data_IF_475038307624
#
_entry.id   IF_475038307624
#
_cell.length_a   1.000
_cell.length_b   1.000
_cell.length_c   1.000
_cell.angle_alpha   90.00
_cell.angle_beta   90.00
_cell.angle_gamma   90.00
#
_symmetry.space_group_name_H-M   'P 1'
#
loop_
_entity.id
_entity.type
_entity.pdbx_description
1 polymer ?
#
# COMPACT_ATOMS: atom_id res chain seq x y z
N UNK A 1 2.26 -9.22 0.59
CA UNK A 1 2.51 -8.33 1.02
C UNK A 1 1.17 -7.57 0.70
N UNK A 2 0.54 -7.54 1.48
CA UNK A 2 -0.78 -6.66 1.86
C UNK A 2 -0.36 -5.41 2.07
N UNK A 3 -0.15 -4.16 0.55
CA UNK A 3 0.33 -3.15 0.53
C UNK A 3 -1.07 -2.22 0.62
N UNK A 4 -1.56 -1.82 1.54
CA UNK A 4 -2.57 -0.89 1.72
C UNK A 4 -1.53 0.24 1.25
N UNK A 5 -1.78 0.89 0.38
CA UNK A 5 -0.89 2.28 -0.26
C UNK A 5 -0.67 1.93 -1.89
N UNK A 6 -0.53 3.23 -2.42
CA UNK A 6 -0.31 3.53 -3.96
C UNK A 6 0.88 2.75 -4.74
N UNK A 7 -0.03 1.31 -5.84
CA UNK A 7 0.86 1.00 -6.79
C UNK A 7 1.62 1.90 -7.14
N UNK A 8 3.41 1.91 -7.12
CA UNK A 8 4.31 2.68 -7.72
C UNK A 8 3.64 3.19 -8.92
N UNK A 9 3.57 4.90 -8.84
CA UNK A 9 3.27 5.06 -10.32
C UNK A 9 4.46 5.75 -10.60
N UNK A 10 4.73 4.41 -11.69
CA UNK A 10 5.76 5.63 -12.93
C UNK A 10 5.22 6.46 -13.89
N UNK A 11 5.94 7.95 -12.95
CA UNK A 11 5.77 9.30 -13.44
C UNK A 11 6.59 9.41 -14.97
N UNK A 12 5.88 8.79 -16.24
CA UNK A 12 6.42 8.96 -17.13
C UNK A 12 5.62 10.37 -17.92
N UNK A 13 6.02 11.23 -17.27
CA UNK A 13 5.10 12.49 -18.19
C UNK A 13 5.95 13.08 -19.23
N UNK A 14 4.48 12.80 -20.68
CA UNK A 14 4.73 13.02 -21.93
C UNK A 14 4.99 14.79 -21.92
N UNK A 15 5.36 15.58 -22.00
CA UNK A 15 5.35 17.33 -22.03
C UNK A 15 4.50 17.65 -23.91
N UNK A 16 4.49 16.60 -24.50
CA UNK A 16 3.53 17.48 -25.93
C UNK A 16 2.54 17.41 -25.88
N UNK A 17 1.89 18.57 -25.14
CA UNK A 17 0.41 19.30 -25.40
C UNK A 17 0.65 20.38 -25.00
N UNK A 18 0.67 21.58 -24.61
CA UNK A 18 -0.18 22.87 -24.05
C UNK A 18 -0.11 23.60 -25.17
N UNK A 19 -1.44 24.13 -25.98
CA UNK A 19 -2.13 25.21 -26.14
C UNK A 19 -2.80 25.74 -26.02
N UNK A 20 -3.03 27.30 -25.55
CA UNK A 20 -3.59 28.08 -24.51
C UNK A 20 -5.28 28.01 -24.84
N UNK A 21 -5.12 28.31 -23.70
CA UNK A 21 -6.70 29.47 -23.50
C UNK A 21 -6.57 30.42 -22.76
N UNK A 22 -6.98 31.84 -22.79
CA UNK A 22 -7.05 33.34 -22.13
C UNK A 22 -8.18 33.33 -21.48
N UNK A 23 -8.12 33.34 -19.95
CA UNK A 23 -9.51 33.86 -19.01
C UNK A 23 -9.50 35.62 -19.42
N UNK A 24 -10.66 36.17 -18.71
CA UNK A 24 -10.62 37.04 -17.77
C UNK A 24 -11.55 36.86 -16.27
N UNK A 25 -11.25 37.08 -15.38
CA UNK A 25 -12.24 38.04 -14.46
C UNK A 25 -12.75 37.21 -12.77
N UNK A 26 -11.79 38.20 -11.90
CA UNK A 26 -12.33 38.28 -10.88
C UNK A 26 -11.43 37.33 -9.65
N UNK A 27 -11.38 38.37 -8.58
CA UNK A 27 -10.15 38.85 -7.66
C UNK A 27 -9.79 38.24 -6.31
N UNK A 28 -8.57 38.81 -5.62
CA UNK A 28 -7.98 38.58 -4.39
C UNK A 28 -8.23 36.81 -3.52
N UNK A 29 -7.58 36.50 -3.11
CA UNK A 29 -6.01 37.29 -2.44
C UNK A 29 -5.08 36.28 -2.55
N UNK A 30 -3.94 36.82 -2.72
CA UNK A 30 -2.31 36.13 -2.20
C UNK A 30 -1.58 35.86 -1.15
N UNK A 31 -1.38 34.78 -0.95
CA UNK A 31 -0.50 34.53 0.10
C UNK A 31 0.08 33.44 -0.04
N UNK A 32 1.26 33.42 -0.94
CA UNK A 32 2.41 32.37 -1.45
C UNK A 32 3.39 32.69 -2.17
N UNK A 33 4.51 32.60 -1.03
CA UNK A 33 6.20 32.93 -1.48
C UNK A 33 6.74 32.27 0.13
N UNK A 34 7.97 31.27 -0.36
CA UNK A 34 8.74 31.04 -0.90
C UNK A 34 9.37 29.63 -0.21
N UNK A 35 9.92 28.59 -0.78
CA UNK A 35 10.90 28.73 -1.48
C UNK A 35 11.14 27.43 -2.87
N UNK A 36 11.36 27.71 -4.02
CA UNK A 36 12.65 27.69 -4.69
C UNK A 36 13.96 26.89 -3.97
N UNK A 37 13.94 25.84 -5.36
CA UNK A 37 15.50 25.28 -5.17
C UNK A 37 15.29 25.14 -7.10
N UNK A 38 16.28 26.04 -7.41
CA UNK A 38 16.40 26.42 -9.03
C UNK A 38 17.65 25.13 -9.86
N UNK A 39 16.71 24.90 -10.95
CA UNK A 39 17.73 24.24 -11.91
C UNK A 39 18.88 23.63 -12.07
N UNK A 40 19.59 22.71 -12.35
CA UNK A 40 20.50 22.92 -13.69
C UNK A 40 19.74 22.00 -14.57
N UNK A 41 20.13 23.08 -15.96
CA UNK A 41 20.18 22.89 -17.35
C UNK A 41 20.89 22.10 -18.19
N UNK A 42 21.23 21.68 -19.16
CA UNK A 42 21.82 20.76 -20.97
C UNK A 42 21.21 20.12 -21.09
N UNK A 43 21.81 19.96 -22.80
CA UNK A 43 21.06 20.86 -24.03
C UNK A 43 20.57 19.87 -24.89
N UNK A 44 20.08 20.13 -25.94
CA UNK A 44 19.09 19.94 -27.29
C UNK A 44 20.20 19.16 -27.96
N UNK A 45 19.88 18.18 -28.38
CA UNK A 45 21.30 17.68 -29.44
C UNK A 45 20.25 16.29 -31.02
N UNK A 46 20.12 17.28 -31.82
CA UNK A 46 20.39 17.56 -33.02
C UNK A 46 19.48 16.13 -33.76
N UNK A 47 18.81 16.09 -34.56
CA UNK A 47 18.10 15.43 -35.94
C UNK A 47 19.49 14.70 -36.85
N UNK A 48 19.48 13.85 -36.90
CA UNK A 48 19.78 14.06 -38.48
C UNK A 48 19.20 12.31 -38.94
N UNK A 49 18.72 12.52 -39.99
CA UNK A 49 18.11 11.50 -41.20
C UNK A 49 19.50 10.78 -42.05
N UNK A 50 19.57 9.19 -42.24
CA UNK A 50 20.46 9.06 -43.49
C UNK A 50 19.22 7.38 -43.17
N UNK A 51 18.92 6.91 -44.30
CA UNK A 51 19.35 6.47 -45.58
C UNK A 51 19.60 4.64 -44.91
N UNK A 52 18.54 3.97 -45.80
CA UNK A 52 19.24 2.68 -46.14
C UNK A 52 20.23 2.31 -46.28
N UNK A 53 20.63 0.79 -46.01
CA UNK A 53 21.91 0.39 -46.41
C UNK A 53 21.63 -1.08 -46.53
N UNK A 54 21.39 -2.35 -46.95
CA UNK A 54 21.21 -3.58 -47.11
C UNK A 54 22.17 -3.89 -47.56
N UNK A 55 22.86 -4.76 -46.27
CA UNK A 55 23.97 -5.41 -46.56
C UNK A 55 23.90 -7.27 -45.86
N UNK A 56 24.26 -8.37 -46.95
CA UNK A 56 24.16 -9.29 -46.74
C UNK A 56 24.51 -9.97 -45.64
N UNK A 57 24.31 -11.07 -44.81
CA UNK A 57 24.64 -11.93 -43.90
C UNK A 57 26.42 -12.58 -44.05
N UNK A 58 26.99 -12.23 -43.33
CA UNK A 58 28.40 -13.25 -43.09
C UNK A 58 28.20 -13.64 -41.11
N UNK A 59 27.65 -15.14 -40.88
CA UNK A 59 27.73 -15.91 -39.85
C UNK A 59 29.37 -15.73 -39.67
N UNK A 60 29.46 -15.33 -38.60
CA UNK A 60 31.09 -15.17 -37.42
C UNK A 60 30.64 -16.04 -36.83
N UNK A 61 31.90 -16.88 -35.99
CA UNK A 61 31.84 -18.24 -34.57
C UNK A 61 31.91 -17.47 -33.56
N UNK A 62 31.38 -17.50 -32.24
CA UNK A 62 31.12 -17.40 -31.12
C UNK A 62 32.95 -16.68 -30.32
N UNK A 63 32.58 -15.94 -29.25
CA UNK A 63 33.64 -15.59 -28.57
C UNK A 63 32.82 -15.88 -27.39
N UNK A 64 32.38 -16.82 -26.49
CA UNK A 64 32.18 -16.88 -25.48
C UNK A 64 32.90 -16.30 -24.24
N UNK A 65 32.86 -14.91 -23.65
CA UNK A 65 33.14 -14.69 -22.87
C UNK A 65 32.92 -13.62 -21.92
N UNK A 66 31.55 -12.91 -22.73
CA UNK A 66 31.42 -11.86 -21.93
C UNK A 66 29.69 -12.36 -21.56
N UNK A 67 29.28 -13.06 -21.48
CA UNK A 67 27.63 -13.26 -21.05
C UNK A 67 27.81 -13.47 -19.42
N UNK A 68 29.52 -14.02 -18.76
CA UNK A 68 29.26 -14.27 -17.50
C UNK A 68 28.91 -13.12 -16.53
N UNK A 69 29.63 -11.72 -16.66
CA UNK A 69 29.83 -10.34 -16.08
C UNK A 69 28.30 -10.14 -15.99
N UNK A 70 27.41 -10.32 -17.25
CA UNK A 70 25.88 -9.20 -16.65
C UNK A 70 25.11 -10.13 -15.73
N UNK A 71 25.42 -11.88 -16.52
CA UNK A 71 24.44 -12.71 -15.18
C UNK A 71 24.76 -12.30 -13.55
N UNK A 72 25.90 -11.91 -13.26
CA UNK A 72 26.30 -11.88 -11.91
C UNK A 72 25.51 -10.62 -11.40
N UNK A 73 25.61 -9.51 -11.92
CA UNK A 73 24.76 -8.23 -11.81
C UNK A 73 23.70 -8.39 -11.63
N UNK A 74 22.89 -9.15 -12.47
CA UNK A 74 21.15 -9.19 -12.04
C UNK A 74 21.53 -10.41 -10.79
N UNK A 75 22.27 -11.24 -10.18
CA UNK A 75 21.93 -12.02 -9.27
C UNK A 75 22.16 -10.67 -7.61
N UNK A 76 23.10 -9.81 -7.97
CA UNK A 76 23.79 -9.33 -6.92
C UNK A 76 22.89 -7.70 -6.35
N UNK A 77 21.90 -7.65 -7.52
CA UNK A 77 20.79 -6.68 -7.33
C UNK A 77 19.32 -7.38 -6.93
N UNK A 78 19.10 -8.74 -6.89
CA UNK A 78 17.73 -9.09 -6.08
C UNK A 78 18.32 -9.70 -4.86
N UNK A 79 19.56 -9.23 -4.18
CA UNK A 79 19.30 -9.76 -2.62
C UNK A 79 19.39 -8.81 -2.27
N UNK A 80 18.65 -7.75 -2.36
CA UNK A 80 18.15 -6.31 -1.29
C UNK A 80 17.76 -7.46 -0.28
N UNK A 81 18.14 -7.68 1.22
CA UNK A 81 17.20 -8.58 1.95
C UNK A 81 15.86 -7.75 2.13
N UNK A 82 14.51 -7.53 1.36
CA UNK A 82 13.50 -7.17 1.77
C UNK A 82 13.05 -8.02 3.52
N UNK A 83 12.89 -6.39 4.32
CA UNK A 83 12.39 -6.79 5.46
C UNK A 83 11.47 -6.78 6.18
N UNK A 84 11.32 -8.27 5.25
CA UNK A 84 9.46 -9.26 5.99
C UNK A 84 9.97 -9.57 7.22
N UNK A 85 10.83 -8.68 8.13
CA UNK A 85 10.66 -8.91 9.42
C UNK A 85 9.66 -9.44 9.99
N UNK A 86 9.17 -10.65 10.28
CA UNK A 86 8.08 -12.01 10.72
C UNK A 86 8.46 -11.39 12.28
N UNK A 87 7.07 -11.94 12.99
CA UNK A 87 6.93 -12.40 14.41
C UNK A 87 6.67 -13.55 14.29
N UNK A 88 8.03 -14.30 15.08
CA UNK A 88 7.96 -15.55 15.55
C UNK A 88 6.62 -16.37 16.13
N UNK A 89 5.54 -17.21 15.28
CA UNK A 89 4.40 -17.40 15.58
C UNK A 89 3.10 -17.26 15.05
N UNK A 90 3.76 -16.43 14.20
CA UNK A 90 2.33 -14.85 13.52
C UNK A 90 2.56 -15.61 12.40
N UNK A 91 1.24 -15.13 11.66
CA UNK A 91 0.87 -14.96 9.80
C UNK A 91 0.83 -13.36 9.67
N UNK A 92 1.67 -13.27 8.41
CA UNK A 92 1.24 -12.01 8.03
C UNK A 92 -0.37 -12.14 6.72
N UNK A 93 -1.16 -11.21 7.13
CA UNK A 93 -2.70 -11.21 6.02
C UNK A 93 -1.50 -11.29 4.66
N UNK A 94 -1.67 -11.77 3.96
CA UNK A 94 -1.87 -11.75 2.75
C UNK A 94 -2.89 -11.18 1.39
N UNK A 95 -2.93 -10.31 0.22
CA UNK A 95 -3.64 -9.62 -0.37
C UNK A 95 -4.64 -10.50 -0.58
N UNK A 96 -4.08 -12.10 -1.35
CA UNK A 96 -4.60 -13.36 -1.31
C UNK A 96 -5.58 -13.77 -0.54
N UNK A 97 -6.07 -13.45 0.59
CA UNK A 97 -7.15 -13.78 1.41
C UNK A 97 -7.88 -12.76 1.60
N UNK A 98 -7.60 -11.78 0.83
CA UNK A 98 -8.51 -10.30 0.89
C UNK A 98 -9.86 -10.22 -0.85
N UNK A 99 -10.94 -10.42 -0.38
CA UNK A 99 -11.79 -10.89 -1.68
C UNK A 99 -13.20 -9.51 -1.14
N UNK A 100 -13.76 -8.75 -2.43
CA UNK A 100 -14.90 -8.01 -2.85
C UNK A 100 -15.95 -8.00 -1.81
N UNK A 101 -16.03 -7.27 -0.58
CA UNK A 101 -17.24 -7.24 0.48
C UNK A 101 -18.77 -7.40 -0.43
N UNK A 102 -19.62 -8.32 0.39
CA UNK A 102 -20.92 -8.64 -0.58
C UNK A 102 -22.00 -7.49 0.07
N UNK A 103 -22.76 -7.72 -0.86
CA UNK A 103 -23.96 -6.19 -0.64
C UNK A 103 -24.75 -6.81 1.23
N UNK A 104 -24.45 -7.93 1.41
CA UNK A 104 -25.14 -8.57 2.68
C UNK A 104 -24.02 -8.07 4.21
N UNK A 105 -22.57 -8.02 3.77
CA UNK A 105 -21.73 -7.66 5.02
C UNK A 105 -21.66 -6.45 5.35
N UNK A 106 -21.24 -5.23 3.60
CA UNK A 106 -21.47 -4.03 3.42
C UNK A 106 -22.73 -3.59 4.33
N UNK A 107 -23.95 -3.79 4.21
CA UNK A 107 -25.29 -3.71 5.11
C UNK A 107 -25.11 -3.93 6.87
N UNK A 108 -24.59 -4.77 6.95
CA UNK A 108 -24.09 -4.81 8.70
C UNK A 108 -23.03 -3.58 8.85
N UNK A 109 -22.29 -3.36 8.56
CA UNK A 109 -21.04 -2.37 8.85
C UNK A 109 -21.75 -1.03 9.37
N UNK A 110 -20.94 -0.45 9.60
CA UNK A 110 -21.08 1.21 10.62
C UNK A 110 -21.92 2.04 9.32
N UNK A 111 -23.24 2.80 9.68
CA UNK A 111 -23.94 3.64 8.11
C UNK A 111 -22.42 4.72 7.84
N UNK A 112 -21.20 5.47 8.55
CA UNK A 112 -20.17 5.83 7.72
C UNK A 112 -19.46 5.01 6.29
N UNK A 113 -19.82 3.54 6.58
CA UNK A 113 -19.12 2.58 5.51
C UNK A 113 -19.75 2.47 4.18
N UNK A 114 -20.83 2.89 4.11
CA UNK A 114 -21.96 2.98 3.10
C UNK A 114 -21.42 3.67 1.95
N UNK A 115 -20.95 5.01 1.88
CA UNK A 115 -20.22 5.54 1.24
C UNK A 115 -18.96 4.85 0.38
N UNK A 116 -18.47 4.05 1.21
CA UNK A 116 -17.53 3.37 0.21
C UNK A 116 -17.61 2.36 0.16
N UNK A 117 -19.17 1.82 0.28
CA UNK A 117 -19.05 0.30 -0.41
C UNK A 117 -18.81 -0.81 -1.48
N UNK A 118 -18.46 -0.07 -2.56
CA UNK A 118 -18.04 -0.27 -3.79
C UNK A 118 -16.47 -0.96 -3.42
N UNK A 119 -15.86 -0.21 -2.82
CA UNK A 119 -13.98 -0.48 -2.58
C UNK A 119 -14.11 -1.61 -0.68
N UNK A 120 -15.12 -1.57 -0.19
CA UNK A 120 -14.41 -2.55 0.87
C UNK A 120 -14.31 -3.89 0.60
N UNK A 121 -13.51 -4.48 0.78
CA UNK A 121 -13.04 -5.62 0.78
C UNK A 121 -12.93 -6.37 2.43
N UNK A 122 -12.93 -7.30 2.71
CA UNK A 122 -12.95 -8.65 3.57
C UNK A 122 -11.75 -9.81 2.96
N UNK A 123 -10.89 -9.69 4.26
CA UNK A 123 -9.54 -10.66 4.27
C UNK A 123 -10.10 -11.65 5.49
N UNK A 124 -10.34 -13.02 5.42
CA UNK A 124 -10.64 -13.69 5.92
C UNK A 124 -8.82 -14.25 6.90
N UNK A 125 -8.91 -14.26 8.46
CA UNK A 125 -8.06 -14.79 8.85
C UNK A 125 -8.26 -16.21 8.86
N UNK A 126 -6.28 -16.96 8.58
CA UNK A 126 -6.26 -18.33 8.18
C UNK A 126 -6.13 -19.15 9.81
N UNK A 127 -6.58 -19.82 10.17
CA UNK A 127 -6.10 -20.67 11.64
C UNK A 127 -5.19 -21.74 11.20
N UNK A 128 -4.59 -22.30 11.88
CA UNK A 128 -3.56 -22.90 12.32
C UNK A 128 -3.79 -24.17 11.41
N UNK A 129 -2.71 -24.69 10.47
CA UNK A 129 -3.18 -25.82 9.54
C UNK A 129 -3.74 -24.84 8.07
N UNK A 130 -4.28 -23.73 8.03
CA UNK A 130 -5.06 -23.47 6.34
C UNK A 130 -6.29 -23.39 6.71
N UNK A 131 -7.15 -23.68 7.88
CA UNK A 131 -8.43 -23.85 7.72
C UNK A 131 -8.94 -22.23 8.38
N UNK A 132 -10.17 -21.52 7.95
CA UNK A 132 -10.64 -19.99 8.35
C UNK A 132 -10.47 -20.60 9.93
N UNK A 133 -10.08 -19.01 10.21
CA UNK A 133 -10.00 -18.43 12.15
C UNK A 133 -11.65 -18.51 12.77
N UNK A 134 -12.61 -18.43 11.35
CA UNK A 134 -13.72 -17.32 11.87
C UNK A 134 -13.74 -16.42 11.86
N UNK A 135 -12.45 -15.13 12.12
CA UNK A 135 -12.34 -13.84 12.16
C UNK A 135 -12.33 -13.15 10.48
N UNK A 136 -12.19 -12.47 10.19
CA UNK A 136 -11.95 -11.53 9.19
C UNK A 136 -12.10 -10.01 9.33
N UNK A 137 -10.71 -9.33 8.69
CA UNK A 137 -10.56 -7.90 8.51
C UNK A 137 -11.46 -6.92 7.92
N UNK A 138 -12.25 -6.34 7.96
CA UNK A 138 -12.69 -5.45 7.00
C UNK A 138 -12.30 -4.16 7.17
N UNK A 139 -11.83 -3.51 5.32
CA UNK A 139 -11.17 -2.66 5.23
C UNK A 139 -11.63 -1.39 4.31
N UNK A 140 -11.97 -0.14 3.85
CA UNK A 140 -11.91 0.10 2.55
C UNK A 140 -10.25 0.25 1.73
N UNK A 141 -10.17 0.01 0.55
CA UNK A 141 -9.71 -0.40 -0.51
C UNK A 141 -9.17 0.95 -1.13
N UNK A 142 -8.63 2.18 -0.24
CA UNK A 142 -8.31 3.39 -0.40
C UNK A 142 -7.79 3.71 -1.87
N UNK A 143 -7.10 3.34 -2.46
CA UNK A 143 -6.39 3.21 -3.37
C UNK A 143 -7.27 3.18 -4.67
N UNK A 144 -7.82 2.12 -4.72
CA UNK A 144 -9.29 1.53 -5.76
C UNK A 144 -10.30 2.81 -5.55
N UNK A 145 -10.73 2.96 -4.26
CA UNK A 145 -11.41 4.25 -4.04
C UNK A 145 -10.74 5.60 -4.86
N UNK A 146 -9.42 6.05 -4.89
CA UNK A 146 -8.76 7.54 -5.18
C UNK A 146 -8.50 6.90 -6.70
N UNK A 147 -8.28 5.90 -7.41
CA UNK A 147 -8.04 5.65 -8.66
C UNK A 147 -9.54 5.97 -9.51
N UNK A 148 -10.27 5.15 -8.85
CA UNK A 148 -12.12 5.57 -9.76
C UNK A 148 -12.41 6.96 -9.47
N UNK A 149 -12.50 7.47 -8.24
CA UNK A 149 -13.07 8.74 -7.72
C UNK A 149 -12.16 10.49 -8.42
N UNK A 150 -10.78 10.20 -8.25
CA UNK A 150 -9.85 11.27 -8.71
C UNK A 150 -8.59 10.54 -10.00
N UNK A 151 -9.37 9.99 -11.30
CA UNK A 151 -8.83 9.50 -11.80
C UNK A 151 -7.17 10.55 -12.52
N UNK A 152 -7.97 11.68 -12.66
CA UNK A 152 -6.58 12.96 -12.94
C UNK A 152 -6.76 14.19 -12.38
N UNK A 153 -6.96 14.17 -10.84
CA UNK A 153 -6.99 15.36 -9.67
C UNK A 153 -6.07 14.54 -8.46
N UNK A 154 -5.82 15.82 -7.70
CA UNK A 154 -5.01 15.68 -6.40
C UNK A 154 -6.57 15.16 -5.83
N UNK A 155 -6.14 14.08 -4.86
CA UNK A 155 -6.76 13.24 -4.40
C UNK A 155 -7.60 14.19 -3.08
N UNK A 156 -8.70 14.55 -2.72
CA UNK A 156 -8.78 15.28 -2.00
C UNK A 156 -9.07 13.82 -0.25
N UNK A 157 -8.62 14.90 0.81
CA UNK A 157 -8.94 14.21 2.13
C UNK A 157 -10.20 13.88 2.20
N UNK A 158 -10.26 12.62 2.71
CA UNK A 158 -12.05 11.66 3.02
C UNK A 158 -11.58 11.01 4.14
N UNK A 159 -13.21 11.20 4.94
CA UNK A 159 -12.63 10.66 6.44
C UNK A 159 -12.81 9.19 6.37
N UNK A 160 -12.14 8.39 5.84
CA UNK A 160 -12.01 6.77 5.95
C UNK A 160 -12.56 6.33 7.49
N UNK A 161 -13.38 5.32 7.42
CA UNK A 161 -13.27 4.64 8.37
C UNK A 161 -12.43 3.79 8.86
N UNK A 162 -11.66 3.13 10.37
CA UNK A 162 -10.84 2.29 10.64
C UNK A 162 -11.09 1.08 10.26
N UNK A 163 -10.12 0.13 10.22
CA UNK A 163 -10.72 -1.15 9.67
C UNK A 163 -11.28 -2.11 11.03
N UNK A 164 -11.99 -2.52 10.74
CA UNK A 164 -12.88 -3.82 11.86
C UNK A 164 -12.35 -4.95 11.91
N UNK A 165 -12.37 -5.50 12.94
CA UNK A 165 -12.30 -7.16 13.33
C UNK A 165 -13.80 -7.89 13.15
N UNK A 166 -13.80 -8.65 12.34
CA UNK A 166 -15.71 -8.88 12.54
C UNK A 166 -15.00 -10.75 13.03
N UNK A 167 -16.31 -10.95 13.45
CA UNK A 167 -16.08 -12.52 14.27
C UNK A 167 -17.00 -13.30 13.06
N UNK A 168 -17.39 -14.61 13.10
CA UNK A 168 -18.37 -15.55 12.31
C UNK A 168 -19.45 -15.12 12.31
N UNK A 169 -20.07 -14.03 12.97
CA UNK A 169 -21.21 -14.04 13.01
C UNK A 169 -21.07 -12.69 12.55
N UNK A 170 -20.32 -11.55 12.18
CA UNK A 170 -20.36 -10.34 11.60
C UNK A 170 -20.53 -8.92 12.62
N UNK A 171 -19.83 -9.72 14.02
CA UNK A 171 -19.98 -8.37 14.76
C UNK A 171 -18.81 -8.07 15.30
N UNK A 172 -18.91 -7.18 15.55
CA UNK A 172 -17.93 -6.01 15.35
C UNK A 172 -16.70 -6.47 16.61
N UNK A 173 -15.83 -7.28 16.68
CA UNK A 173 -15.32 -7.79 17.89
C UNK A 173 -13.81 -7.27 17.90
N UNK A 174 -13.34 -6.18 17.03
CA UNK A 174 -12.00 -5.14 17.35
C UNK A 174 -12.00 -4.35 16.52
N UNK A 175 -11.23 -3.18 16.51
CA UNK A 175 -10.68 -2.04 15.26
C UNK A 175 -9.41 -1.77 15.54
N UNK A 176 -8.82 -2.28 14.10
CA UNK A 176 -7.09 -1.52 14.50
C UNK A 176 -7.37 0.01 14.53
N UNK A 177 -6.06 0.50 14.97
CA UNK A 177 -5.49 1.45 15.53
C UNK A 177 -5.11 2.61 14.47
N UNK A 178 -4.91 2.05 13.08
CA UNK A 178 -5.00 2.59 11.82
C UNK A 178 -5.41 2.90 11.12
N UNK A 179 -5.46 4.78 10.51
CA UNK A 179 -6.65 5.43 9.81
C UNK A 179 -5.71 5.51 8.50
N UNK A 180 -6.00 5.20 7.39
CA UNK A 180 -5.94 5.65 5.95
C UNK A 180 -6.31 6.22 5.14
N UNK A 181 -5.49 7.01 4.24
CA UNK A 181 -4.13 7.71 4.65
C UNK A 181 -4.49 8.06 5.94
N UNK A 182 -2.87 8.50 6.37
CA UNK A 182 -2.02 9.41 7.10
C UNK A 182 -1.89 10.67 6.40
N UNK A 183 -1.10 11.89 6.46
CA UNK A 183 -0.94 13.06 5.89
C UNK A 183 -0.18 12.15 4.68
N UNK A 184 0.92 11.17 4.88
CA UNK A 184 1.36 10.54 3.88
C UNK A 184 0.97 9.15 3.28
N UNK A 185 1.99 8.71 2.50
CA UNK A 185 1.79 7.44 1.81
C UNK A 185 2.20 6.55 3.33
N UNK A 186 1.36 5.80 3.42
CA UNK A 186 1.45 4.42 4.51
C UNK A 186 1.28 3.10 4.17
N UNK A 187 2.31 1.83 4.59
CA UNK A 187 1.89 0.77 4.16
C UNK A 187 1.66 0.10 5.37
N UNK A 188 0.55 -0.31 6.02
CA UNK A 188 -0.01 -1.13 6.95
C UNK A 188 0.39 -2.73 7.02
N UNK A 189 1.28 -3.59 7.72
CA UNK A 189 1.22 -5.36 7.40
C UNK A 189 0.93 -5.48 8.65
N UNK A 190 0.00 -6.25 8.82
CA UNK A 190 -0.74 -7.13 9.39
C UNK A 190 -0.75 -8.43 10.36
N UNK A 191 0.03 -8.31 11.08
CA UNK A 191 0.30 -9.93 11.56
C UNK A 191 -0.37 -10.82 12.53
N UNK A 192 -1.12 -11.95 12.13
CA UNK A 192 -1.91 -12.20 13.44
C UNK A 192 -1.44 -13.82 14.15
N UNK A 193 -1.93 -13.98 15.26
CA UNK A 193 -1.08 -15.66 15.52
C UNK A 193 -1.59 -15.42 17.16
N UNK A 194 -0.47 -16.21 17.87
CA UNK A 194 0.18 -16.75 18.91
C UNK A 194 -1.48 -17.48 19.51
N UNK A 195 -1.94 -18.49 18.69
CA UNK A 195 -2.86 -19.13 18.41
C UNK A 195 -3.55 -19.85 19.98
N UNK A 196 -4.71 -19.76 20.64
CA UNK A 196 -5.53 -21.04 21.28
C UNK A 196 -6.49 -21.36 20.74
N UNK A 197 -6.20 -22.68 20.22
CA UNK A 197 -7.82 -23.35 19.76
C UNK A 197 -7.49 -22.85 18.42
N UNK A 198 -8.46 -21.90 17.34
CA UNK A 198 -8.49 -21.33 16.49
C UNK A 198 -8.78 -19.93 16.87
N UNK A 199 -8.48 -19.35 17.79
CA UNK A 199 -8.65 -17.71 17.43
C UNK A 199 -7.17 -17.33 17.61
N UNK A 200 -6.79 -16.29 17.20
CA UNK A 200 -5.56 -15.19 17.14
C UNK A 200 -5.31 -14.79 18.28
N UNK A 201 -4.89 -14.74 19.63
CA UNK A 201 -4.61 -13.91 20.41
C UNK A 201 -4.18 -13.11 20.39
N UNK A 202 -2.94 -12.52 19.57
CA UNK A 202 -2.76 -11.00 19.08
C UNK A 202 -2.58 -10.60 17.87
N UNK A 203 -3.25 -9.72 17.44
CA UNK A 203 -2.71 -8.91 15.89
C UNK A 203 -1.85 -7.66 16.52
N UNK A 204 -1.04 -7.55 15.41
CA UNK A 204 -0.10 -7.29 15.50
C UNK A 204 0.11 -6.01 14.20
N UNK A 205 0.18 -4.77 14.38
CA UNK A 205 0.37 -3.78 13.26
C UNK A 205 1.71 -3.30 13.18
N UNK A 206 2.61 -3.33 11.99
CA UNK A 206 3.13 -2.44 11.68
C UNK A 206 2.63 -1.81 10.70
N UNK A 207 3.80 -0.36 10.47
CA UNK A 207 3.62 0.38 9.20
C UNK A 207 4.82 1.11 8.49
N UNK A 208 5.40 0.72 7.31
CA UNK A 208 6.11 0.91 6.42
C UNK A 208 5.77 2.46 6.25
N UNK A 209 6.33 3.78 6.48
CA UNK A 209 6.42 5.03 6.48
C UNK A 209 7.48 4.93 5.57
N UNK A 210 7.40 5.70 4.34
CA UNK A 210 8.56 6.01 3.48
C UNK A 210 8.67 7.39 3.51
N UNK A 211 8.12 8.19 4.69
CA UNK A 211 8.52 9.81 4.67
C UNK A 211 9.47 9.88 5.98
N UNK A 212 10.09 10.95 6.31
CA UNK A 212 11.03 11.37 7.09
C UNK A 212 10.70 10.83 8.74
N UNK A 213 9.29 10.59 9.05
CA UNK A 213 9.04 9.39 10.22
C UNK A 213 9.80 8.34 10.16
N UNK A 214 9.86 7.74 9.73
CA UNK A 214 10.20 6.15 9.17
C UNK A 214 9.12 5.33 9.86
N UNK A 215 9.14 3.62 9.70
CA UNK A 215 8.51 3.01 10.19
C UNK A 215 8.12 3.10 11.75
N UNK A 216 6.79 2.96 12.07
CA UNK A 216 6.14 2.77 13.02
C UNK A 216 5.17 1.42 13.11
N UNK A 217 4.99 1.03 14.57
CA UNK A 217 4.43 0.20 15.17
C UNK A 217 3.13 0.52 16.03
N UNK A 218 2.13 -0.33 16.02
CA UNK A 218 1.06 -0.21 17.50
C UNK A 218 1.48 -1.21 18.42
N UNK A 219 0.60 -1.25 19.70
CA UNK A 219 0.84 -2.14 20.52
C UNK A 219 -0.46 -3.12 19.59
N UNK A 220 0.21 -4.20 20.49
CA UNK A 220 -1.05 -5.57 20.08
C UNK A 220 -2.27 -5.37 20.63
N UNK A 221 -3.17 -5.67 19.23
CA UNK A 221 -4.20 -5.78 19.68
C UNK A 221 -4.52 -7.72 20.32
N UNK A 222 -4.79 -7.76 21.86
CA UNK A 222 -4.77 -8.74 22.34
C UNK A 222 -6.55 -9.49 22.69
N UNK A 223 -6.75 -10.66 22.71
CA UNK A 223 -7.93 -10.93 22.46
C UNK A 223 -8.44 -11.49 23.84
N UNK A 224 -9.65 -10.27 24.55
CA UNK A 224 -9.86 -10.84 25.42
C UNK A 224 -11.28 -11.93 26.14
N UNK A 225 -10.90 -13.08 26.52
CA UNK A 225 -11.79 -13.95 26.29
C UNK A 225 -13.32 -13.66 27.41
N UNK A 226 -12.90 -12.35 28.30
CA UNK A 226 -13.90 -12.31 29.13
C UNK A 226 -15.29 -11.09 28.14
N UNK A 227 -14.42 -10.39 27.41
CA UNK A 227 -15.42 -9.60 26.79
C UNK A 227 -15.37 -10.26 24.96
N UNK A 228 -14.85 -11.07 24.90
CA UNK A 228 -14.81 -11.92 23.19
C UNK A 228 -14.60 -11.00 22.55
N UNK A 229 -13.79 -9.77 22.62
CA UNK A 229 -13.44 -9.36 21.85
C UNK A 229 -11.92 -8.85 21.51
N UNK A 230 -10.57 -7.89 21.16
CA UNK A 230 -9.72 -7.43 20.93
C UNK A 230 -10.01 -5.98 21.23
N UNK A 231 -8.66 -6.33 22.22
CA UNK A 231 -8.21 -4.78 22.90
C UNK A 231 -7.11 -4.47 22.78
N UNK A 232 -6.50 -2.74 22.65
CA UNK A 232 -5.45 -2.49 22.88
C UNK A 232 -4.69 -2.23 24.04
N UNK A 233 -4.09 -2.08 24.32
CA UNK A 233 -3.54 -1.37 25.48
C UNK A 233 -2.82 -0.07 25.11
N UNK A 234 -3.10 0.57 24.11
CA UNK A 234 -2.56 1.76 23.93
C UNK A 234 -3.70 2.29 21.77
N UNK A 235 -3.37 3.27 21.48
CA UNK A 235 -3.48 3.77 20.29
C UNK A 235 -2.96 4.39 19.77
N UNK A 236 -1.70 4.99 20.20
CA UNK A 236 -0.64 5.92 19.54
C UNK A 236 0.34 4.83 19.15
N UNK A 237 0.93 5.36 17.96
CA UNK A 237 2.03 4.91 16.93
C UNK A 237 3.42 4.90 18.01
N UNK A 238 4.11 3.69 18.28
CA UNK A 238 5.29 3.72 18.25
C UNK A 238 6.18 3.57 17.43
N UNK A 239 7.15 4.82 17.51
CA UNK A 239 8.44 5.04 16.99
C UNK A 239 9.47 3.76 17.53
N UNK A 240 10.41 2.99 16.35
CA UNK A 240 11.98 3.06 16.52
C UNK A 240 11.40 1.26 16.32
N UNK A 241 12.69 0.45 16.99
CA UNK A 241 12.55 -0.75 17.28
C UNK A 241 11.40 -1.68 17.71
N UNK A 242 10.91 -2.53 16.27
CA UNK A 242 9.50 -3.14 16.87
C UNK A 242 10.13 -4.11 18.42
N UNK A 243 9.30 -4.69 18.54
CA UNK A 243 9.45 -5.74 20.05
C UNK A 243 9.54 -7.58 19.32
N UNK A 244 10.66 -8.03 19.53
CA UNK A 244 11.07 -9.44 19.04
C UNK A 244 9.71 -10.32 19.74
#
# INVERSE_FOLDING_TARGET
MVRWGPGQIDNQLDTSKISAFVSPGGPHVDALRWATIRSHELPPGSMKRSEATTRKGILRPIRGRAVFLEILLIILISSVPGHTASYPGFELLQESQCSKADAYLVSTLPTQWQKYALFVKSCELMGKAGSPSGFQIVSVWVDEYFQEKYPRQHPRWEPFPKALILDSHLKVVGTLPVVYPRDDITFPDVFYGRWITNVPTEIRIDVENPAEGGDYYYAALVWDESSHSYRSHGTEAIDGTRPR
#
